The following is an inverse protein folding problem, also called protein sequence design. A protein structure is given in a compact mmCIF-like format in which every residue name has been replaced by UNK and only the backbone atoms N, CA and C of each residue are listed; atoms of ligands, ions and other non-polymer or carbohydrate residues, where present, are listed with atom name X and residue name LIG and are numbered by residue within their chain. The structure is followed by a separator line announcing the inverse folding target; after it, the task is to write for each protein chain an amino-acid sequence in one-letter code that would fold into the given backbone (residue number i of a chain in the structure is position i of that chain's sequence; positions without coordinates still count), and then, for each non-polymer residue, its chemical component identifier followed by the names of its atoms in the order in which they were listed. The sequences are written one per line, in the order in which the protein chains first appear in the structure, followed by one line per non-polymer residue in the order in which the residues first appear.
data_IF_565601783857
#
_entry.id   IF_565601783857
#
_cell.length_a   1.000
_cell.length_b   1.000
_cell.length_c   1.000
_cell.angle_alpha   90.00
_cell.angle_beta   90.00
_cell.angle_gamma   90.00
#
_symmetry.space_group_name_H-M   'P 1'
#
loop_
_entity.id
_entity.type
_entity.pdbx_description
1 polymer ?
#
# COMPACT_ATOMS: atom_id res chain seq x y z
N UNK A 1 14.72 -54.80 36.14
CA UNK A 1 14.67 -53.41 35.58
C UNK A 1 13.96 -53.91 34.11
N UNK A 2 13.02 -52.63 34.41
CA UNK A 2 11.63 -51.90 33.54
C UNK A 2 12.10 -51.30 32.78
N UNK A 3 12.20 -51.24 31.58
CA UNK A 3 12.95 -50.44 30.29
C UNK A 3 11.81 -49.97 30.15
N UNK A 4 10.86 -48.56 30.17
CA UNK A 4 9.38 -48.34 29.66
C UNK A 4 10.52 -46.74 28.88
N UNK A 5 9.70 -46.93 27.78
CA UNK A 5 10.16 -45.28 27.30
C UNK A 5 10.78 -44.71 26.55
N UNK A 6 11.63 -44.23 25.75
CA UNK A 6 12.67 -43.27 25.40
C UNK A 6 13.16 -42.36 25.59
N UNK A 7 11.70 -41.56 26.31
CA UNK A 7 11.68 -40.73 26.91
C UNK A 7 11.29 -40.72 28.56
N UNK A 8 12.14 -39.90 29.18
CA UNK A 8 11.37 -39.77 30.56
C UNK A 8 10.18 -38.96 30.63
N UNK A 9 8.79 -39.27 31.89
CA UNK A 9 7.84 -38.55 31.58
C UNK A 9 8.23 -37.27 31.99
N UNK A 10 7.48 -36.66 31.55
CA UNK A 10 7.19 -34.98 31.60
C UNK A 10 5.81 -34.30 32.37
N UNK A 11 5.85 -34.09 33.53
CA UNK A 11 4.99 -33.44 34.13
C UNK A 11 4.52 -32.04 33.63
N UNK A 12 3.24 -31.97 33.81
CA UNK A 12 2.56 -30.49 32.89
C UNK A 12 2.05 -30.22 34.53
N UNK A 13 2.23 -28.52 34.28
CA UNK A 13 1.48 -27.61 35.37
C UNK A 13 0.44 -26.47 34.39
N UNK A 14 0.03 -26.57 35.53
CA UNK A 14 -1.65 -25.78 35.30
C UNK A 14 -0.45 -23.74 35.12
N UNK A 15 -0.29 -23.17 33.56
CA UNK A 15 0.39 -21.67 33.92
C UNK A 15 -0.27 -20.40 34.32
N UNK A 16 -1.91 -20.83 34.53
CA UNK A 16 -2.98 -19.28 35.16
C UNK A 16 -3.80 -20.17 36.21
N UNK A 17 -4.42 -19.11 36.82
CA UNK A 17 -5.42 -19.56 37.51
C UNK A 17 -6.71 -20.01 36.91
N UNK A 18 -7.58 -20.49 37.21
CA UNK A 18 -9.08 -20.34 36.40
C UNK A 18 -9.55 -22.27 36.15
N UNK A 19 -10.76 -22.50 35.63
CA UNK A 19 -11.56 -23.59 35.37
C UNK A 19 -10.83 -24.38 34.33
N UNK A 20 -10.27 -25.65 34.52
CA UNK A 20 -10.02 -26.39 32.98
C UNK A 20 -10.73 -27.25 32.95
N UNK A 21 -10.81 -27.49 31.36
CA UNK A 21 -11.55 -28.01 30.38
C UNK A 21 -10.65 -28.97 30.11
N UNK A 22 -10.78 -30.50 29.93
CA UNK A 22 -10.29 -31.28 29.42
C UNK A 22 -10.52 -31.63 28.44
N UNK A 23 -9.59 -31.45 27.32
CA UNK A 23 -9.95 -31.63 26.19
C UNK A 23 -9.14 -33.37 25.40
N UNK A 24 -8.36 -34.08 26.35
CA UNK A 24 -7.55 -34.73 25.65
C UNK A 24 -8.72 -36.01 27.15
N UNK A 25 -8.51 -37.20 26.50
CA UNK A 25 -8.77 -38.36 27.76
C UNK A 25 -7.58 -39.11 28.40
N UNK A 26 -7.92 -39.67 29.54
CA UNK A 26 -6.62 -40.48 30.32
C UNK A 26 -6.44 -41.32 29.44
N UNK A 27 -5.05 -41.93 29.40
CA UNK A 27 -4.78 -43.02 28.86
C UNK A 27 -4.70 -42.84 27.29
N UNK A 28 -4.93 -41.53 26.89
CA UNK A 28 -4.74 -41.38 25.26
C UNK A 28 -3.63 -41.06 24.55
N UNK A 29 -3.35 -41.63 23.57
CA UNK A 29 -2.42 -41.45 22.50
C UNK A 29 -1.95 -39.94 21.91
N UNK A 30 -1.17 -39.37 22.28
CA UNK A 30 -0.97 -37.71 21.82
C UNK A 30 0.50 -37.61 21.11
N UNK A 31 0.23 -36.78 20.23
CA UNK A 31 1.59 -36.14 19.50
C UNK A 31 2.25 -35.04 19.99
N UNK A 32 3.35 -34.45 19.91
CA UNK A 32 3.95 -33.28 20.75
C UNK A 32 2.98 -32.35 19.70
N UNK A 33 2.71 -31.29 20.49
CA UNK A 33 1.72 -29.69 20.25
C UNK A 33 -0.23 -29.99 20.02
N UNK A 34 -0.19 -31.59 20.40
CA UNK A 34 -1.40 -31.74 20.78
C UNK A 34 -2.06 -30.79 22.05
N UNK A 35 -3.07 -30.48 22.08
CA UNK A 35 -3.70 -29.37 23.53
C UNK A 35 -4.60 -30.42 23.98
N UNK A 36 -3.81 -30.26 25.33
CA UNK A 36 -4.53 -31.50 26.24
C UNK A 36 -5.38 -30.98 26.98
N UNK A 37 -5.42 -29.28 27.58
CA UNK A 37 -6.63 -28.72 28.24
C UNK A 37 -6.53 -27.41 28.17
N UNK A 38 -7.37 -26.55 28.39
CA UNK A 38 -7.66 -25.49 28.18
C UNK A 38 -8.49 -24.90 29.58
N UNK A 39 -7.47 -23.73 30.22
CA UNK A 39 -7.88 -22.64 31.37
C UNK A 39 -9.07 -21.79 31.02
N UNK A 40 -9.93 -22.02 31.30
CA UNK A 40 -11.01 -21.04 30.78
C UNK A 40 -10.82 -19.54 31.00
N UNK A 41 -11.34 -18.47 29.94
CA UNK A 41 -10.95 -17.10 30.13
C UNK A 41 -12.20 -16.57 29.42
N UNK A 42 -11.78 -15.43 28.73
CA UNK A 42 -12.48 -14.69 27.85
C UNK A 42 -13.16 -14.93 26.92
N UNK A 43 -12.21 -15.99 25.70
CA UNK A 43 -11.70 -16.37 24.78
C UNK A 43 -12.22 -17.65 24.90
N UNK A 44 -12.49 -17.69 23.16
CA UNK A 44 -13.35 -19.24 22.34
C UNK A 44 -11.60 -19.53 22.42
N UNK A 45 -10.89 -20.45 22.26
CA UNK A 45 -9.89 -21.29 22.08
C UNK A 45 -9.46 -21.49 20.94
N UNK A 46 -11.14 -22.03 20.90
CA UNK A 46 -11.12 -22.52 19.17
C UNK A 46 -11.27 -21.46 18.23
N UNK A 47 -11.93 -20.25 18.63
CA UNK A 47 -11.67 -18.80 17.66
C UNK A 47 -10.23 -18.67 17.53
N UNK A 48 -9.70 -18.70 18.91
CA UNK A 48 -7.98 -18.05 18.96
C UNK A 48 -6.93 -19.09 18.11
N UNK A 49 -7.01 -20.27 17.98
CA UNK A 49 -6.49 -21.33 17.13
C UNK A 49 -6.89 -21.07 15.81
N UNK A 50 -7.98 -20.64 15.30
CA UNK A 50 -8.58 -20.71 14.37
C UNK A 50 -7.65 -19.34 13.46
N UNK A 51 -7.89 -18.07 14.32
CA UNK A 51 -6.78 -17.11 13.76
C UNK A 51 -5.44 -17.31 13.72
N UNK A 52 -4.85 -18.31 14.70
CA UNK A 52 -3.08 -18.44 14.52
C UNK A 52 -3.15 -19.34 13.50
N UNK A 53 -3.84 -20.16 12.98
CA UNK A 53 -3.62 -21.31 11.76
C UNK A 53 -4.12 -19.90 10.30
N UNK A 54 -5.14 -19.25 10.39
CA UNK A 54 -5.07 -18.21 9.19
C UNK A 54 -4.07 -17.41 9.38
N UNK A 55 -2.99 -16.58 10.39
CA UNK A 55 -1.80 -16.12 10.11
C UNK A 55 -0.85 -16.46 10.14
N UNK A 56 -0.42 -17.97 10.51
CA UNK A 56 0.45 -19.07 10.01
C UNK A 56 0.33 -19.33 8.18
N UNK A 57 -0.41 -19.45 7.65
CA UNK A 57 -0.95 -20.13 6.13
C UNK A 57 -0.92 -18.80 5.51
N UNK A 58 -0.99 -17.39 5.75
CA UNK A 58 -0.83 -16.04 5.12
C UNK A 58 0.43 -15.57 4.80
N UNK A 59 0.99 -15.91 3.80
CA UNK A 59 2.22 -14.91 2.89
C UNK A 59 0.93 -13.62 2.48
N UNK A 60 1.75 -12.65 3.15
CA UNK A 60 0.91 -11.10 2.85
C UNK A 60 0.62 -10.91 0.90
N UNK A 61 0.65 -11.82 -0.09
CA UNK A 61 0.23 -12.02 -1.10
C UNK A 61 -1.45 -12.28 -1.57
N UNK A 62 -1.60 -13.17 -0.33
CA UNK A 62 -3.00 -13.90 -0.06
C UNK A 62 -3.74 -13.72 0.72
N UNK A 63 -3.49 -12.71 1.37
CA UNK A 63 -4.42 -11.58 2.46
C UNK A 63 -5.08 -11.07 2.09
N UNK A 64 -5.76 -11.10 0.85
CA UNK A 64 -6.43 -9.99 0.05
C UNK A 64 -7.66 -11.00 -0.13
N UNK A 65 -7.23 -12.18 -0.42
CA UNK A 65 -8.84 -13.62 -0.68
C UNK A 65 -9.35 -14.13 0.61
N UNK A 66 -8.76 -13.68 1.08
CA UNK A 66 -9.26 -14.65 2.84
C UNK A 66 -10.62 -13.43 3.47
N UNK A 67 -11.43 -14.26 3.52
CA UNK A 67 -12.56 -13.33 4.60
C UNK A 67 -12.73 -13.92 5.91
N UNK A 68 -11.69 -12.49 6.14
CA UNK A 68 -11.70 -12.79 8.20
C UNK A 68 -12.90 -13.03 8.78
N UNK A 69 -13.22 -13.72 9.57
CA UNK A 69 -14.41 -13.82 11.04
C UNK A 69 -14.73 -12.96 11.41
N UNK A 70 -16.11 -12.37 10.87
CA UNK A 70 -16.63 -11.10 11.75
C UNK A 70 -16.97 -11.18 13.36
N UNK A 71 -17.19 -12.62 13.72
CA UNK A 71 -17.58 -13.06 15.00
C UNK A 71 -16.74 -13.63 15.59
N UNK A 72 -15.36 -13.12 16.12
CA UNK A 72 -14.72 -14.01 16.96
C UNK A 72 -14.80 -13.79 18.66
N UNK A 73 -15.00 -14.91 19.67
CA UNK A 73 -14.82 -14.26 20.93
C UNK A 73 -13.00 -14.56 21.31
N UNK A 74 -12.41 -13.63 21.46
CA UNK A 74 -11.01 -13.35 21.35
C UNK A 74 -10.73 -13.28 22.85
N UNK A 75 -11.36 -12.59 23.85
CA UNK A 75 -10.98 -12.03 24.66
C UNK A 75 -10.04 -10.69 25.51
N UNK A 76 -9.05 -11.22 25.95
CA UNK A 76 -7.87 -10.49 25.52
C UNK A 76 -7.09 -10.14 24.77
N UNK A 77 -7.26 -11.16 23.45
CA UNK A 77 -6.98 -10.68 22.44
C UNK A 77 -7.51 -9.66 21.05
N UNK A 78 -8.40 -9.64 21.77
CA UNK A 78 -9.42 -8.74 20.80
C UNK A 78 -9.30 -7.34 20.33
N UNK A 79 -8.60 -6.64 21.06
CA UNK A 79 -7.87 -5.36 20.85
C UNK A 79 -6.14 -5.57 19.88
N UNK A 80 -5.96 -6.67 19.86
CA UNK A 80 -4.68 -6.66 19.21
C UNK A 80 -5.34 -7.14 17.44
N UNK A 81 -6.41 -8.55 17.49
CA UNK A 81 -7.57 -8.86 16.60
C UNK A 81 -7.82 -7.28 15.95
N UNK A 82 -7.88 -6.21 16.81
CA UNK A 82 -9.03 -5.17 15.71
C UNK A 82 -7.54 -4.36 15.09
N UNK A 83 -6.73 -4.20 16.08
CA UNK A 83 -5.44 -3.30 15.45
C UNK A 83 -5.05 -3.85 13.87
N UNK A 84 -5.02 -5.50 14.14
CA UNK A 84 -4.48 -5.84 13.18
C UNK A 84 -5.71 -5.85 11.71
N UNK A 85 -6.62 -6.22 12.11
CA UNK A 85 -7.51 -6.35 10.83
C UNK A 85 -8.17 -4.25 10.17
N UNK A 86 -7.41 -3.79 10.71
CA UNK A 86 -7.89 -2.45 10.50
C UNK A 86 -6.24 -2.28 9.35
N UNK A 87 -5.17 -2.30 9.71
CA UNK A 87 -4.31 -2.82 9.01
C UNK A 87 -4.68 -3.29 7.71
N UNK A 88 -5.49 -4.59 7.74
CA UNK A 88 -5.62 -5.45 6.58
C UNK A 88 -6.89 -4.84 6.08
N UNK A 89 -7.62 -4.29 6.18
CA UNK A 89 -8.21 -3.30 5.85
C UNK A 89 -7.87 -2.02 4.79
N UNK A 90 -7.27 -1.25 5.70
CA UNK A 90 -6.58 -0.20 4.95
C UNK A 90 -5.39 -0.78 4.05
N UNK A 91 -4.67 -1.94 4.06
CA UNK A 91 -3.54 -2.20 3.46
C UNK A 91 -4.68 -2.68 1.82
N UNK A 92 -5.53 -3.42 2.09
CA UNK A 92 -7.10 -3.39 0.76
C UNK A 92 -7.13 -2.26 0.17
N UNK A 93 -7.81 -1.52 0.90
CA UNK A 93 -8.16 -0.57 0.13
C UNK A 93 -6.95 0.57 -0.62
N UNK A 94 -5.78 0.17 -0.16
CA UNK A 94 -5.34 0.84 -0.90
C UNK A 94 -4.32 0.31 -2.23
N UNK A 95 -3.96 -1.26 -2.10
CA UNK A 95 -3.71 -2.06 -2.91
C UNK A 95 -4.84 -2.26 -4.22
N UNK A 96 -6.19 -2.55 -3.85
CA UNK A 96 -7.51 -2.36 -4.78
C UNK A 96 -7.54 -0.99 -5.62
N UNK A 97 -7.21 -0.25 -5.04
CA UNK A 97 -7.54 1.86 -5.58
C UNK A 97 -7.03 1.85 -6.92
N UNK A 98 -7.59 1.87 -7.57
CA UNK A 98 -7.05 2.37 -9.12
C UNK A 98 -6.85 4.18 -9.07
N UNK A 99 -7.58 4.84 -7.95
CA UNK A 99 -7.09 6.58 -8.06
C UNK A 99 -5.82 6.81 -8.62
N UNK A 100 -4.52 6.29 -8.38
CA UNK A 100 -3.45 6.75 -9.08
C UNK A 100 -2.99 6.28 -10.09
N UNK A 101 -3.64 5.57 -11.01
CA UNK A 101 -3.91 5.14 -12.39
C UNK A 101 -4.55 6.06 -12.75
N UNK A 102 -5.86 6.46 -12.49
CA UNK A 102 -6.74 7.45 -12.94
C UNK A 102 -6.28 9.17 -13.06
N UNK A 103 -5.62 9.41 -12.06
CA UNK A 103 -4.86 10.70 -12.12
C UNK A 103 -3.55 10.79 -12.87
N UNK A 104 -2.69 9.42 -13.22
CA UNK A 104 -1.63 9.62 -14.22
C UNK A 104 -2.71 9.37 -14.93
N UNK A 105 -3.36 8.84 -15.52
CA UNK A 105 -3.84 8.89 -17.13
C UNK A 105 -4.20 10.29 -17.85
N UNK A 106 -4.96 10.52 -16.39
CA UNK A 106 -5.82 12.54 -16.93
C UNK A 106 -4.43 12.92 -17.22
N UNK A 107 -3.48 13.09 -16.32
CA UNK A 107 -2.29 14.01 -17.34
C UNK A 107 -1.66 13.57 -18.21
N UNK A 108 -1.56 12.37 -18.40
CA UNK A 108 -0.62 11.76 -19.32
C UNK A 108 -1.36 11.87 -21.15
N UNK A 109 -2.97 12.24 -20.80
CA UNK A 109 -3.94 12.65 -21.76
C UNK A 109 -3.92 14.38 -22.35
N UNK A 110 -3.54 15.07 -20.80
CA UNK A 110 -3.09 16.84 -20.98
C UNK A 110 -1.81 16.65 -21.74
N UNK A 111 -0.72 16.05 -21.14
CA UNK A 111 0.17 15.97 -22.18
C UNK A 111 -0.01 16.11 -23.40
N UNK A 112 -0.69 15.02 -24.00
CA UNK A 112 -0.65 14.46 -24.93
C UNK A 112 -1.55 15.63 -26.08
N UNK A 113 -2.46 16.17 -25.24
CA UNK A 113 -3.13 17.56 -26.17
C UNK A 113 -1.77 18.84 -26.17
N UNK A 114 -1.28 18.93 -25.12
CA UNK A 114 -0.48 19.71 -25.41
C UNK A 114 0.87 19.95 -25.91
N UNK A 115 1.33 18.83 -26.34
CA UNK A 115 2.11 18.54 -27.46
C UNK A 115 1.70 18.47 -28.55
N UNK A 116 0.06 18.05 -29.03
CA UNK A 116 -0.53 18.39 -30.47
C UNK A 116 -0.59 19.77 -30.69
N UNK A 117 -1.05 20.57 -29.63
CA UNK A 117 -1.19 22.08 -29.75
C UNK A 117 0.41 22.74 -29.91
N UNK A 118 1.72 22.16 -28.90
CA UNK A 118 3.10 22.67 -29.75
C UNK A 118 3.38 22.52 -31.15
N UNK A 119 2.99 20.83 -31.54
CA UNK A 119 3.28 21.01 -32.97
C UNK A 119 2.93 21.44 -33.93
N UNK A 120 1.62 21.48 -33.58
CA UNK A 120 0.88 23.04 -34.98
C UNK A 120 1.83 24.51 -34.81
N UNK A 121 1.86 24.59 -33.05
CA UNK A 121 2.34 25.84 -32.92
C UNK A 121 4.14 26.00 -33.92
N UNK A 122 4.60 24.73 -33.42
CA UNK A 122 5.60 25.10 -34.28
C UNK A 122 5.73 25.36 -35.65
N UNK A 123 4.60 24.60 -36.67
CA UNK A 123 4.62 24.84 -38.00
C UNK A 123 3.96 25.85 -38.40
N UNK A 124 3.38 26.99 -37.31
CA UNK A 124 2.99 28.19 -37.48
C UNK A 124 4.06 28.85 -37.82
N UNK A 125 4.69 28.73 -36.70
CA UNK A 125 6.06 29.88 -35.96
C UNK A 125 7.16 29.66 -37.42
N UNK A 126 7.13 28.69 -37.30
CA UNK A 126 8.64 28.08 -39.30
C UNK A 126 7.52 28.86 -40.46
N UNK A 127 6.26 28.92 -40.62
CA UNK A 127 5.39 29.77 -41.81
C UNK A 127 5.73 31.26 -41.75
N UNK A 128 5.50 31.79 -40.15
CA UNK A 128 5.73 33.44 -39.52
C UNK A 128 7.18 33.81 -39.87
N UNK A 129 8.09 32.80 -39.49
CA UNK A 129 9.55 32.97 -39.83
C UNK A 129 9.66 33.23 -41.08
N UNK A 130 9.04 32.78 -42.11
CA UNK A 130 9.82 33.01 -43.24
C UNK A 130 9.21 34.27 -44.12
N UNK A 131 7.86 34.47 -43.43
CA UNK A 131 6.79 35.82 -44.19
C UNK A 131 7.78 36.85 -43.54
N UNK A 132 8.01 36.60 -41.98
CA UNK A 132 9.36 38.08 -41.43
C UNK A 132 10.11 38.08 -42.41
N UNK A 133 10.98 36.94 -42.54
CA UNK A 133 12.03 37.00 -43.20
C UNK A 133 11.69 37.55 -44.67
N UNK A 134 10.73 37.37 -45.33
CA UNK A 134 10.36 37.80 -46.60
C UNK A 134 10.19 39.50 -46.08
N UNK A 135 9.39 39.96 -45.49
CA UNK A 135 9.14 41.46 -45.49
C UNK A 135 10.70 42.19 -45.05
N UNK A 136 11.25 41.67 -43.78
CA UNK A 136 12.28 42.41 -43.68
C UNK A 136 12.97 42.65 -44.66
N UNK A 137 13.34 42.03 -45.92
CA UNK A 137 14.21 41.88 -46.90
C UNK A 137 13.16 43.55 -47.91
N UNK A 138 11.95 43.35 -47.82
CA UNK A 138 11.22 44.23 -48.74
C UNK A 138 11.18 45.41 -48.13
N UNK A 139 11.43 45.53 -46.29
CA UNK A 139 11.34 46.85 -45.95
C UNK A 139 13.00 47.50 -46.22
N UNK A 140 14.08 46.33 -46.09
CA UNK A 140 15.45 46.80 -46.47
C UNK A 140 15.24 47.76 -48.00
N UNK A 141 14.62 47.39 -48.73
CA UNK A 141 14.37 47.94 -50.32
C UNK A 141 13.90 49.04 -50.51
N UNK A 142 12.24 49.19 -49.08
CA UNK A 142 11.68 50.16 -48.91
C UNK A 142 12.29 51.67 -48.68
N UNK A 143 13.58 50.87 -47.54
CA UNK A 143 14.02 51.79 -47.19
C UNK A 143 15.17 52.31 -48.12
N UNK A 144 15.75 51.82 -48.47
CA UNK A 144 16.35 52.42 -49.71
C UNK A 144 15.33 53.18 -51.35
N UNK A 145 14.36 53.01 -50.96
CA UNK A 145 13.69 54.08 -52.44
C UNK A 145 13.19 55.21 -51.08
N UNK A 146 12.99 54.97 -49.79
CA UNK A 146 12.46 56.15 -49.48
C UNK A 146 13.79 57.23 -49.11
N UNK A 147 15.07 56.85 -48.92
CA UNK A 147 15.97 57.77 -48.74
C UNK A 147 16.41 58.70 -50.25
N UNK A 148 15.61 57.29 -51.46
CA UNK A 148 15.77 58.52 -52.76
C UNK A 148 14.85 59.17 -53.31
N UNK A 149 13.73 59.02 -52.53
CA UNK A 149 12.85 60.11 -52.46
C UNK A 149 11.31 59.28 -53.73
N UNK A 150 11.81 57.85 -53.85
CA UNK A 150 10.18 57.15 -54.46
C UNK A 150 9.45 56.97 -53.96
N UNK A 151 9.41 56.56 -52.30
CA UNK A 151 8.25 56.91 -51.71
C UNK A 151 7.97 57.38 -50.86
N UNK A 152 6.90 58.00 -49.95
CA UNK A 152 6.78 58.94 -49.14
C UNK A 152 6.76 58.50 -47.71
N UNK A 153 6.54 59.27 -46.94
CA UNK A 153 7.92 58.86 -45.44
C UNK A 153 6.41 57.98 -44.90
N UNK A 154 4.66 58.49 -45.57
CA UNK A 154 3.99 57.89 -45.01
C UNK A 154 3.85 56.21 -45.12
N UNK A 155 4.40 56.14 -46.67
CA UNK A 155 4.29 54.85 -47.07
C UNK A 155 4.88 53.85 -46.70
N UNK A 156 6.10 54.47 -46.11
CA UNK A 156 7.13 53.73 -45.35
C UNK A 156 7.52 53.25 -44.45
N UNK A 157 6.65 54.67 -43.24
CA UNK A 157 5.95 54.12 -41.84
C UNK A 157 4.82 52.82 -41.89
N UNK A 158 3.98 53.18 -42.69
CA UNK A 158 2.78 52.20 -42.91
C UNK A 158 3.38 50.70 -43.31
N UNK A 159 4.41 50.61 -44.17
CA UNK A 159 5.13 49.33 -44.01
C UNK A 159 6.39 48.52 -43.52
N UNK A 160 6.91 49.85 -42.46
CA UNK A 160 7.53 49.33 -40.79
C UNK A 160 6.56 48.95 -40.38
N UNK A 161 5.17 49.44 -40.24
CA UNK A 161 4.42 49.09 -39.09
C UNK A 161 3.69 48.10 -39.19
N UNK A 162 3.85 47.56 -40.42
CA UNK A 162 3.11 46.16 -41.01
C UNK A 162 3.77 44.67 -40.79
N UNK A 163 5.34 45.30 -40.93
CA UNK A 163 6.85 44.49 -40.32
C UNK A 163 6.62 44.13 -38.71
N UNK A 164 6.69 45.02 -38.33
CA UNK A 164 6.33 44.79 -36.74
C UNK A 164 5.40 44.63 -36.09
N UNK A 165 4.11 44.55 -36.54
CA UNK A 165 2.90 43.68 -36.41
C UNK A 165 3.06 42.45 -36.69
N UNK A 166 4.12 42.05 -37.84
CA UNK A 166 4.23 40.60 -37.56
C UNK A 166 5.10 40.25 -36.78
N UNK A 167 6.43 40.75 -36.46
CA UNK A 167 7.23 40.59 -35.59
C UNK A 167 6.59 39.74 -34.27
N UNK A 168 5.99 41.21 -33.82
CA UNK A 168 5.08 40.89 -32.84
C UNK A 168 4.50 39.38 -32.62
N UNK A 169 3.74 39.50 -33.60
CA UNK A 169 2.54 37.70 -33.46
C UNK A 169 3.60 36.93 -33.53
N UNK A 170 4.58 36.72 -34.42
CA UNK A 170 5.91 35.94 -34.25
C UNK A 170 6.37 35.67 -32.46
N UNK A 171 6.53 36.55 -31.96
CA UNK A 171 6.97 36.40 -30.78
C UNK A 171 6.14 36.23 -29.67
N UNK A 172 5.05 36.32 -29.97
CA UNK A 172 3.59 35.77 -28.92
C UNK A 172 3.39 34.25 -29.32
N UNK A 173 3.81 33.99 -30.31
CA UNK A 173 3.25 32.38 -30.90
C UNK A 173 4.64 31.76 -30.32
N UNK A 174 5.66 32.07 -29.80
CA UNK A 174 6.79 31.52 -29.55
C UNK A 174 6.82 31.54 -27.87
N UNK A 175 6.27 32.55 -27.51
CA UNK A 175 5.98 33.00 -26.04
C UNK A 175 4.95 31.83 -25.50
N UNK A 176 3.74 31.59 -26.34
CA UNK A 176 2.49 30.45 -26.00
C UNK A 176 3.26 29.24 -26.44
N UNK A 177 4.19 28.74 -27.51
CA UNK A 177 4.53 27.38 -27.24
C UNK A 177 5.48 27.23 -26.28
N UNK A 178 6.58 27.97 -26.08
CA UNK A 178 7.44 28.01 -24.23
C UNK A 178 6.20 27.69 -23.15
N UNK A 179 4.98 28.19 -22.80
CA UNK A 179 4.19 28.02 -22.10
C UNK A 179 3.62 27.16 -22.02
N UNK A 180 3.38 26.27 -23.41
CA UNK A 180 2.82 25.10 -23.11
C UNK A 180 3.80 23.46 -23.09
N UNK A 181 5.10 24.31 -23.33
CA UNK A 181 5.87 22.90 -22.83
C UNK A 181 6.54 23.40 -21.49
N UNK A 182 6.34 24.09 -20.59
CA UNK A 182 6.19 24.48 -19.37
C UNK A 182 4.98 23.82 -18.81
N UNK A 183 3.93 23.75 -19.47
CA UNK A 183 2.80 22.96 -18.66
C UNK A 183 2.83 21.64 -19.09
N UNK A 184 3.13 21.40 -20.01
CA UNK A 184 3.75 19.66 -20.45
C UNK A 184 4.53 19.46 -19.24
N UNK A 185 5.69 19.88 -18.83
CA UNK A 185 6.80 19.69 -18.27
C UNK A 185 6.48 19.43 -16.81
N UNK A 186 5.75 20.76 -16.19
CA UNK A 186 4.72 20.47 -14.94
C UNK A 186 3.82 19.36 -14.62
N UNK A 187 3.15 19.10 -16.08
CA UNK A 187 2.04 17.31 -15.46
C UNK A 187 3.11 16.43 -15.79
N UNK A 188 4.69 16.17 -16.69
CA UNK A 188 5.06 15.21 -16.19
C UNK A 188 5.79 15.10 -14.44
N UNK A 189 6.10 15.95 -13.81
CA UNK A 189 7.07 15.90 -12.58
C UNK A 189 5.39 15.56 -11.88
N UNK A 190 4.45 16.16 -11.81
CA UNK A 190 3.02 15.87 -11.60
C UNK A 190 3.05 14.22 -11.61
N UNK A 191 3.14 13.57 -12.64
CA UNK A 191 3.04 12.22 -12.50
C UNK A 191 4.22 11.42 -11.62
N UNK A 192 5.26 11.58 -11.93
CA UNK A 192 6.00 11.33 -11.23
C UNK A 192 6.21 11.50 -9.65
N UNK A 193 5.59 12.84 -8.91
CA UNK A 193 5.37 12.88 -7.76
C UNK A 193 4.33 11.78 -7.09
N UNK A 194 3.18 11.22 -7.80
CA UNK A 194 1.90 10.83 -8.03
C UNK A 194 2.57 9.47 -7.34
N UNK A 195 3.35 8.94 -8.37
CA UNK A 195 4.22 7.72 -8.50
C UNK A 195 4.62 7.35 -7.58
N UNK A 196 5.42 8.63 -7.33
CA UNK A 196 6.30 8.24 -5.78
C UNK A 196 5.42 7.91 -4.49
N UNK A 197 4.16 8.63 -4.29
CA UNK A 197 3.15 8.89 -2.94
C UNK A 197 2.94 7.49 -3.16
N UNK A 198 1.89 7.28 -4.07
CA UNK A 198 1.66 5.80 -4.50
C UNK A 198 2.33 4.60 -4.07
N UNK A 199 3.87 4.43 -4.23
CA UNK A 199 4.34 4.19 -3.63
C UNK A 199 4.86 3.88 -2.65
N UNK A 200 5.16 5.16 -1.73
CA UNK A 200 5.09 5.27 -0.48
C UNK A 200 3.91 4.62 0.92
N UNK A 201 3.17 5.29 -0.14
CA UNK A 201 1.37 4.57 0.54
C UNK A 201 1.42 3.06 0.58
N UNK A 202 1.92 2.49 -0.23
CA UNK A 202 2.13 0.71 -0.59
C UNK A 202 2.89 0.65 0.39
N UNK A 203 4.10 1.00 0.64
CA UNK A 203 4.79 0.77 1.66
C UNK A 203 4.62 0.39 2.80
N UNK A 204 4.59 1.42 3.22
CA UNK A 204 3.90 2.23 4.67
C UNK A 204 2.40 1.11 5.16
N UNK A 205 1.85 0.80 4.22
CA UNK A 205 0.62 -0.10 4.47
C UNK A 205 0.76 -1.30 4.73
N UNK A 206 1.88 -1.98 3.74
CA UNK A 206 2.82 -3.22 4.14
C UNK A 206 3.32 -3.10 5.19
N UNK A 207 4.27 -2.50 5.84
CA UNK A 207 4.83 -1.70 7.02
C UNK A 207 3.89 -1.87 8.50
N UNK A 208 2.71 -1.46 8.19
CA UNK A 208 1.60 -1.59 9.41
C UNK A 208 1.25 -2.65 9.30
N UNK A 209 0.61 -3.45 8.52
CA UNK A 209 0.25 -4.75 8.48
C UNK A 209 1.43 -5.72 8.85
N UNK A 210 2.27 -5.64 8.39
CA UNK A 210 3.76 -6.61 8.82
C UNK A 210 3.58 -6.14 10.44
N UNK A 211 3.93 -5.06 11.12
CA UNK A 211 3.72 -4.94 12.26
C UNK A 211 2.87 -5.43 13.07
N UNK A 212 1.92 -5.19 12.64
CA UNK A 212 0.32 -5.43 13.48
C UNK A 212 0.16 -7.08 13.45
N UNK A 213 0.05 -7.61 12.40
CA UNK A 213 0.24 -9.17 12.07
C UNK A 213 1.30 -9.82 13.02
N UNK A 214 2.50 -9.07 13.24
CA UNK A 214 3.57 -9.50 14.51
C UNK A 214 3.04 -9.11 16.30
N UNK A 215 2.33 -7.99 16.11
CA UNK A 215 1.85 -8.03 17.15
C UNK A 215 0.91 -8.87 17.91
N UNK A 216 -0.21 -9.42 16.93
CA UNK A 216 -1.05 -10.76 17.25
C UNK A 216 -0.76 -11.37 17.45
N UNK A 217 0.38 -11.91 16.23
CA UNK A 217 0.88 -13.56 16.51
C UNK A 217 1.53 -13.41 17.75
N UNK A 218 2.34 -12.46 18.64
CA UNK A 218 2.66 -12.39 19.67
C UNK A 218 1.68 -12.57 21.14
N UNK A 219 0.62 -11.74 21.04
CA UNK A 219 -0.24 -11.58 21.83
C UNK A 219 -1.03 -12.93 22.12
N UNK A 220 -0.85 -13.80 21.10
CA UNK A 220 -1.63 -15.52 20.80
C UNK A 220 -0.68 -16.12 21.33
N UNK A 221 0.83 -15.92 20.98
CA UNK A 221 1.52 -16.78 21.76
C UNK A 221 1.32 -16.87 22.96
N UNK A 222 1.49 -15.70 23.57
CA UNK A 222 1.51 -15.34 25.03
C UNK A 222 0.17 -15.87 25.71
N UNK A 223 -0.98 -15.90 24.76
CA UNK A 223 -1.87 -16.20 25.69
C UNK A 223 -2.19 -18.17 25.32
N UNK A 224 -1.36 -18.89 24.45
CA UNK A 224 -1.71 -19.77 24.21
C UNK A 224 -1.07 -20.50 25.51
N UNK A 225 0.53 -19.77 25.72
CA UNK A 225 1.68 -20.35 26.15
C UNK A 225 0.54 -20.13 27.97
N UNK A 226 -0.78 -18.97 28.65
CA UNK A 226 -1.00 -18.96 29.79
C UNK A 226 -2.03 -19.79 29.67
N UNK A 227 -2.94 -20.18 28.88
CA UNK A 227 -4.20 -20.76 28.70
C UNK A 227 -4.33 -22.15 28.19
N UNK A 228 -3.27 -22.89 27.29
CA UNK A 228 -3.39 -24.01 26.98
C UNK A 228 -2.20 -24.40 27.18
N UNK A 229 -2.91 -26.08 27.90
CA UNK A 229 -1.71 -26.96 27.62
C UNK A 229 -1.71 -28.04 26.96
N UNK A 230 -0.30 -27.62 26.32
CA UNK A 230 0.58 -28.93 24.99
C UNK A 230 1.17 -30.11 25.58
N UNK A 231 0.72 -31.05 24.56
CA UNK A 231 1.94 -32.38 24.78
C UNK A 231 3.51 -32.00 24.71
N UNK A 232 4.42 -31.97 25.16
CA UNK A 232 5.50 -31.55 24.84
C UNK A 232 6.27 -32.83 24.11
N UNK A 233 5.67 -33.64 24.26
CA UNK A 233 6.10 -34.89 23.39
C UNK A 233 5.03 -35.65 22.77
N UNK A 234 5.27 -36.93 22.08
CA UNK A 234 4.55 -37.72 21.72
C UNK A 234 4.54 -38.77 22.68
N UNK A 235 3.33 -39.36 23.10
CA UNK A 235 3.44 -40.46 23.92
C UNK A 235 1.74 -40.21 24.95
N UNK A 236 1.81 -41.47 26.15
CA UNK A 236 0.54 -41.52 26.21
C UNK A 236 0.48 -40.62 27.67
N UNK A 237 -0.59 -40.18 27.81
CA UNK A 237 -1.36 -39.28 28.31
C UNK A 237 -1.78 -39.71 29.91
N UNK A 238 -1.24 -39.27 30.93
CA UNK A 238 -1.83 -40.00 32.50
C UNK A 238 -1.94 -38.45 33.22
N UNK A 239 -3.12 -38.43 34.08
CA UNK A 239 -3.60 -37.96 34.60
C UNK A 239 -3.12 -38.11 36.12
N UNK A 240 -2.22 -36.95 36.89
CA UNK A 240 -2.03 -37.32 38.26
C UNK A 240 -2.72 -36.91 39.27
N UNK A 241 -4.41 -36.64 39.67
CA UNK A 241 -4.78 -36.46 39.91
C UNK A 241 -6.48 -37.15 39.37
N UNK A 242 -7.60 -36.89 40.26
CA UNK A 242 -8.89 -37.16 40.08
C UNK A 242 -9.49 -35.44 39.24
N UNK A 243 -8.77 -35.06 38.11
CA UNK A 243 -9.76 -33.96 37.62
C UNK A 243 -10.67 -34.06 36.96
N UNK A 244 -11.86 -33.22 36.77
CA UNK A 244 -12.77 -33.33 35.65
C UNK A 244 -13.06 -32.23 35.47
N UNK A 245 -13.81 -31.67 34.30
CA UNK A 245 -14.33 -30.64 33.98
C UNK A 245 -14.91 -29.45 35.07
N UNK A 246 -14.14 -28.56 34.95
CA UNK A 246 -14.60 -27.61 35.77
C UNK A 246 -13.95 -27.21 36.82
N UNK A 247 -12.97 -28.25 37.20
CA UNK A 247 -12.14 -28.09 38.51
C UNK A 247 -10.94 -27.22 38.37
N UNK A 248 -11.34 -26.22 39.49
CA UNK A 248 -10.14 -24.92 39.53
C UNK A 248 -9.10 -25.32 39.62
N UNK A 249 -7.91 -24.64 38.96
CA UNK A 249 -6.38 -25.36 39.17
C UNK A 249 -6.21 -23.77 39.68
N UNK A 250 -4.42 -23.91 39.99
CA UNK A 250 -3.47 -22.64 40.56
C UNK A 250 -1.89 -22.69 39.39
N UNK A 251 -1.97 -21.44 39.33
CA UNK A 251 -0.04 -22.03 38.61
C UNK A 251 0.20 -22.11 39.15
N UNK A 252 0.91 -23.08 38.60
CA UNK A 252 2.18 -24.18 39.70
C UNK A 252 1.54 -25.36 39.57
N UNK A 253 0.33 -25.59 39.85
CA UNK A 253 -0.23 -26.90 40.06
C UNK A 253 0.10 -27.80 38.88
N UNK A 254 0.43 -29.34 39.49
CA UNK A 254 0.77 -30.18 38.46
C UNK A 254 -1.24 -30.86 38.14
N UNK A 255 -1.00 -31.17 36.61
CA UNK A 255 -2.33 -31.42 36.01
C UNK A 255 -2.09 -32.88 36.04
#
# INVERSE_FOLDING_TARGET
ISITGTQAPVRLVANNNGRIILLANNKQELQQGDVIAYITNGADYRHVLCVDSLLQNIYAQTLAEYPLPDSLILGEISSAYSSFYLAYMQYRRIMESDIYALMRNNLEQKIAVDNEVMNLLKQEIFLHERIAKDAILRLKKDSLLYVANGISQKEYEERRNNYLTMEEALLSMKSTYLSKLSDANQSEMEIQRITLEETENKEKAVAELAAQRNALTNAIGVWKERYLAFSPISGELEYLGFWRDNSFVQAGQEL
#
